data_IF_786664949537
#
_entry.id   IF_786664949537
#
_cell.length_a   1.000
_cell.length_b   1.000
_cell.length_c   1.000
_cell.angle_alpha   90.00
_cell.angle_beta   90.00
_cell.angle_gamma   90.00
#
_symmetry.space_group_name_H-M   'P 1'
#
loop_
_entity.id
_entity.type
_entity.pdbx_description
1 polymer ?
#
# COMPACT_ATOMS: atom_id res chain seq x y z
N UNK A 1 8.09 7.64 -2.55
CA UNK A 1 6.93 7.57 -3.22
C UNK A 1 6.55 6.15 -2.49
N UNK A 2 5.58 6.35 -1.74
CA UNK A 2 4.42 5.06 -1.26
C UNK A 2 4.41 4.11 -2.46
N UNK A 3 4.71 3.01 -2.79
CA UNK A 3 4.14 2.12 -3.80
C UNK A 3 2.71 1.78 -3.65
N UNK A 4 1.79 2.13 -2.85
CA UNK A 4 0.32 1.93 -3.20
C UNK A 4 0.03 3.74 -4.08
N UNK A 5 0.18 4.51 -3.47
CA UNK A 5 0.36 5.80 -4.57
C UNK A 5 1.02 5.71 -5.90
N UNK A 6 1.88 5.00 -6.22
CA UNK A 6 2.14 4.62 -7.38
C UNK A 6 1.64 3.55 -8.56
N UNK A 7 0.79 3.02 -7.43
CA UNK A 7 -0.01 2.20 -7.64
C UNK A 7 -1.35 2.87 -8.59
N UNK A 8 -2.14 3.34 -6.97
CA UNK A 8 -3.36 4.82 -7.32
C UNK A 8 -3.25 5.42 -8.62
N UNK A 9 -1.47 5.95 -9.02
CA UNK A 9 -1.86 6.82 -10.00
C UNK A 9 -1.75 6.12 -11.70
N UNK A 10 -1.05 4.85 -11.49
CA UNK A 10 -1.19 4.29 -12.63
C UNK A 10 -2.99 3.66 -13.09
N UNK A 11 -3.62 3.82 -12.55
CA UNK A 11 -5.16 3.45 -13.02
C UNK A 11 -5.97 4.49 -13.23
N UNK A 12 -6.86 4.11 -14.19
CA UNK A 12 -7.67 4.44 -15.16
C UNK A 12 -8.29 5.57 -14.37
N UNK A 13 -8.49 7.04 -14.80
CA UNK A 13 -8.87 8.28 -14.28
C UNK A 13 -10.37 8.21 -13.51
N UNK A 14 -11.00 7.00 -13.82
CA UNK A 14 -12.03 6.81 -13.31
C UNK A 14 -12.27 5.99 -11.62
N UNK A 15 -10.70 5.32 -11.60
CA UNK A 15 -10.24 4.17 -11.24
C UNK A 15 -8.84 4.58 -10.23
N UNK A 16 -8.12 5.97 -10.25
CA UNK A 16 -7.46 6.38 -9.27
C UNK A 16 -8.50 7.56 -8.37
N UNK A 17 -9.28 7.80 -8.11
CA UNK A 17 -9.69 8.23 -6.89
C UNK A 17 -9.77 7.92 -5.81
N UNK A 18 -9.66 8.75 -4.70
CA UNK A 18 -9.42 7.74 -3.17
C UNK A 18 -10.33 6.85 -2.53
N UNK A 19 -11.91 7.56 -3.18
CA UNK A 19 -13.21 6.32 -2.99
C UNK A 19 -12.87 5.12 -3.61
N UNK A 20 -12.70 5.05 -4.73
CA UNK A 20 -12.67 3.85 -5.76
C UNK A 20 -11.35 3.27 -5.01
N UNK A 21 -10.65 3.79 -4.73
CA UNK A 21 -8.99 2.58 -4.37
C UNK A 21 -9.66 2.28 -2.64
N UNK A 22 -10.44 3.01 -2.02
CA UNK A 22 -10.96 2.47 -0.52
C UNK A 22 -12.02 1.66 -1.01
N UNK A 23 -12.51 1.56 -1.61
CA UNK A 23 -13.96 0.68 -1.69
C UNK A 23 -12.67 -0.71 -2.56
N UNK A 24 -12.03 -1.20 -3.18
CA UNK A 24 -11.17 -1.79 -3.39
C UNK A 24 -10.59 -2.83 -2.47
N UNK A 25 -10.17 -1.47 -1.31
CA UNK A 25 -8.80 -2.13 -0.46
C UNK A 25 -10.02 -2.73 0.73
N UNK A 26 -11.26 -2.13 1.02
CA UNK A 26 -12.06 -2.49 1.75
C UNK A 26 -11.80 -1.53 3.26
N UNK A 27 -11.17 -0.36 2.90
CA UNK A 27 -11.19 0.44 3.91
C UNK A 27 -11.73 1.52 3.94
N UNK A 28 -11.44 2.80 4.43
CA UNK A 28 -11.92 4.22 4.32
C UNK A 28 -11.15 5.04 3.42
N UNK A 29 -11.28 6.01 2.80
CA UNK A 29 -10.42 7.17 2.05
C UNK A 29 -9.39 7.71 2.78
N UNK A 30 -9.42 7.96 4.11
CA UNK A 30 -8.70 8.77 4.60
C UNK A 30 -7.61 7.31 5.75
N UNK A 31 -8.00 6.53 5.21
CA UNK A 31 -7.32 4.83 5.51
C UNK A 31 -5.94 5.09 4.85
N UNK A 32 -6.56 4.70 2.76
CA UNK A 32 -5.71 5.30 1.93
C UNK A 32 -4.96 6.20 2.04
N UNK A 33 -5.19 7.33 2.46
CA UNK A 33 -4.17 8.36 2.56
C UNK A 33 -3.17 8.50 3.39
N UNK A 34 -3.44 7.97 4.71
CA UNK A 34 -2.50 7.52 6.08
C UNK A 34 -1.64 6.04 5.51
N UNK A 35 -1.89 5.31 4.64
CA UNK A 35 -1.28 4.34 3.97
C UNK A 35 -0.43 5.23 2.91
N UNK A 36 -0.91 6.12 2.23
CA UNK A 36 0.15 6.41 1.02
C UNK A 36 1.32 7.74 1.62
N UNK A 37 0.90 8.09 2.43
CA UNK A 37 1.16 9.14 3.50
C UNK A 37 2.44 8.54 4.24
N UNK A 38 2.38 7.37 4.31
CA UNK A 38 3.53 6.37 5.28
C UNK A 38 2.85 6.73 6.90
N UNK A 39 1.98 7.83 7.32
CA UNK A 39 1.65 8.02 8.82
C UNK A 39 0.74 6.90 9.22
N UNK A 40 0.37 5.27 8.51
CA UNK A 40 0.01 4.54 9.17
C UNK A 40 0.49 3.41 8.30
N UNK A 41 1.36 2.40 8.59
CA UNK A 41 1.52 1.23 8.14
C UNK A 41 0.15 0.35 7.93
N UNK A 42 0.52 -0.53 6.84
CA UNK A 42 -0.75 -1.68 6.10
C UNK A 42 -0.71 -2.63 7.35
N UNK A 43 -1.81 -3.01 8.02
CA UNK A 43 -1.48 -4.31 9.11
C UNK A 43 -0.92 -5.77 8.56
N UNK A 44 -0.38 -6.34 8.80
CA UNK A 44 0.23 -7.51 8.06
C UNK A 44 -0.81 -8.64 7.87
N UNK A 45 -1.79 -8.37 8.50
CA UNK A 45 -3.34 -9.62 8.14
C UNK A 45 -4.22 -9.06 6.56
N UNK A 46 -3.46 -7.90 5.95
CA UNK A 46 -4.25 -7.12 5.43
C UNK A 46 -3.50 -7.54 4.06
N UNK A 47 -1.89 -7.77 3.93
CA UNK A 47 -1.07 -7.90 2.91
C UNK A 47 -1.11 -8.76 1.86
N UNK A 48 -1.66 -10.15 2.08
CA UNK A 48 -2.25 -10.65 1.84
C UNK A 48 -3.55 -10.46 0.69
N UNK A 49 -4.27 -9.77 0.78
CA UNK A 49 -5.48 -9.01 0.59
C UNK A 49 -5.13 -8.60 -0.38
N UNK A 50 -4.23 -7.04 -0.09
CA UNK A 50 -3.71 -6.10 -1.02
C UNK A 50 -3.07 -6.38 -2.00
N UNK A 51 -1.88 -7.65 -1.63
CA UNK A 51 -1.35 -8.11 -3.13
C UNK A 51 -1.57 -8.67 -3.87
N UNK A 52 -3.48 -9.55 -3.79
CA UNK A 52 -3.96 -9.92 -4.74
C UNK A 52 -4.60 -9.12 -5.65
N UNK A 53 -5.15 -7.86 -4.84
CA UNK A 53 -5.94 -7.06 -5.70
C UNK A 53 -4.91 -5.77 -6.42
N UNK A 54 -3.92 -5.65 -5.74
CA UNK A 54 -2.61 -4.43 -6.35
C UNK A 54 -1.84 -5.01 -7.34
N UNK A 55 -1.65 -6.61 -7.13
CA UNK A 55 -0.60 -6.65 -7.91
C UNK A 55 0.84 -6.56 -6.52
N UNK A 56 1.26 -5.67 -6.40
CA UNK A 56 2.19 -5.21 -5.55
C UNK A 56 2.42 -6.61 -4.24
N UNK A 57 3.83 -7.04 -4.34
CA UNK A 57 3.80 -7.96 -3.23
C UNK A 57 3.71 -7.50 -1.88
N UNK A 58 3.81 -8.17 -0.80
CA UNK A 58 3.87 -8.22 0.10
C UNK A 58 4.82 -7.72 1.00
N UNK A 59 6.14 -8.15 0.62
CA UNK A 59 7.10 -7.11 1.07
C UNK A 59 7.83 -5.61 0.13
N UNK A 60 7.16 -5.14 -0.72
CA UNK A 60 7.29 -4.14 -1.37
C UNK A 60 5.95 -2.89 -0.32
N UNK A 61 4.84 -3.86 -0.47
CA UNK A 61 4.11 -3.09 0.54
C UNK A 61 4.41 -2.66 1.95
N UNK A 62 5.10 -3.84 2.67
CA UNK A 62 5.99 -3.68 4.10
C UNK A 62 7.11 -4.15 4.08
N UNK A 63 8.14 -3.49 3.09
CA UNK A 63 9.58 -4.33 3.57
C UNK A 63 10.68 -4.44 4.92
N UNK A 64 9.80 -3.33 6.17
CA UNK A 64 10.28 -3.19 7.24
C UNK A 64 9.91 -5.14 8.09
N UNK A 65 8.87 -5.35 7.66
CA UNK A 65 8.76 -6.80 7.89
C UNK A 65 9.35 -7.98 7.65
N UNK A 66 9.92 -7.89 5.99
CA UNK A 66 9.91 -9.01 5.59
C UNK A 66 11.64 -8.52 4.90
N UNK A 67 11.71 -7.75 4.55
CA UNK A 67 13.31 -7.09 4.38
C UNK A 67 13.84 -7.30 5.87
N UNK A 68 15.43 -7.83 6.04
CA UNK A 68 16.18 -7.85 7.33
C UNK A 68 16.37 -6.01 6.96
N UNK A 69 16.20 -5.56 8.55
CA UNK A 69 16.71 -4.07 8.86
C UNK A 69 18.04 -4.29 7.77
N UNK A 70 18.44 -2.82 7.02
CA UNK A 70 19.17 -3.10 5.94
C UNK A 70 20.29 -3.10 6.89
N UNK A 71 22.01 -4.01 7.25
CA UNK A 71 22.70 -4.40 7.74
C UNK A 71 23.02 -2.98 8.19
N UNK A 72 23.49 -1.88 8.73
CA UNK A 72 24.21 -0.81 8.63
C UNK A 72 25.45 -1.60 9.25
N UNK A 73 26.12 -2.35 8.39
CA UNK A 73 27.32 -3.04 7.71
C UNK A 73 28.27 -1.92 7.09
N UNK A 74 28.50 -0.57 8.60
CA UNK A 74 30.02 -0.05 8.50
C UNK A 74 30.08 1.18 7.68
#
# INVERSE_FOLDING_TARGET
>A
MHPLKKWREGLPEGQRSLQAVAGRLGVTEAQVSRYESGKRKIPAEKLDRYEKITGIPRYVLRPDIFLPAPDEAR
#
